data_IF_667407860119
#
_entry.id   IF_667407860119
#
_cell.length_a   1.000
_cell.length_b   1.000
_cell.length_c   1.000
_cell.angle_alpha   90.00
_cell.angle_beta   90.00
_cell.angle_gamma   90.00
#
_symmetry.space_group_name_H-M   'P 1'
#
loop_
_entity.id
_entity.type
_entity.pdbx_description
1 polymer ?
#
# COMPACT_ATOMS: atom_id res chain seq x y z
N UNK A 1 12.44 -3.66 -19.88
CA UNK A 1 13.42 -2.04 -20.75
C UNK A 1 13.31 -1.49 -22.41
N UNK A 2 14.65 -2.51 -22.83
CA UNK A 2 14.78 -2.58 -24.71
C UNK A 2 13.64 -3.30 -25.55
N UNK A 3 12.82 -4.11 -24.73
CA UNK A 3 11.66 -5.25 -25.38
C UNK A 3 10.58 -4.00 -25.59
N UNK A 4 10.50 -3.49 -24.54
CA UNK A 4 9.18 -1.92 -24.14
C UNK A 4 9.43 -1.43 -25.35
N UNK A 5 10.79 -0.55 -25.60
CA UNK A 5 10.77 0.85 -26.34
C UNK A 5 10.25 0.52 -27.84
N UNK A 6 10.97 -0.75 -28.51
CA UNK A 6 10.46 -1.45 -29.50
C UNK A 6 9.01 -1.99 -29.80
N UNK A 7 8.55 -1.64 -28.78
CA UNK A 7 6.82 -2.21 -28.89
C UNK A 7 6.44 -1.08 -29.28
N UNK A 8 6.81 -0.25 -28.10
CA UNK A 8 6.21 1.56 -28.04
C UNK A 8 6.42 2.19 -29.60
N UNK A 9 7.67 2.00 -30.27
CA UNK A 9 8.27 2.19 -31.73
C UNK A 9 6.67 1.81 -32.72
N UNK A 10 6.83 0.51 -32.64
CA UNK A 10 6.21 -0.10 -33.64
C UNK A 10 4.76 -0.45 -33.69
N UNK A 11 3.94 -0.12 -32.43
CA UNK A 11 2.63 -0.12 -32.29
C UNK A 11 1.76 1.11 -32.00
N UNK A 12 2.74 1.94 -30.99
CA UNK A 12 2.09 2.93 -30.60
C UNK A 12 2.97 4.37 -31.14
N UNK A 13 3.90 4.26 -32.21
CA UNK A 13 4.17 5.38 -32.66
C UNK A 13 5.15 6.22 -32.19
N UNK A 14 5.76 5.01 -31.57
CA UNK A 14 6.70 6.02 -30.15
C UNK A 14 6.85 6.23 -28.89
N UNK A 15 5.09 6.49 -28.90
CA UNK A 15 5.08 7.05 -27.61
C UNK A 15 4.48 5.80 -26.61
N UNK A 16 4.06 6.08 -25.32
CA UNK A 16 3.88 5.23 -24.43
C UNK A 16 2.38 5.26 -24.49
N UNK A 17 1.73 3.63 -24.29
CA UNK A 17 0.44 3.50 -24.69
C UNK A 17 -0.64 4.41 -23.31
N UNK A 18 -1.80 4.79 -23.82
CA UNK A 18 -2.51 5.55 -22.89
C UNK A 18 -3.63 5.33 -22.73
N UNK A 19 -3.99 3.68 -22.52
CA UNK A 19 -4.68 2.72 -22.04
C UNK A 19 -4.28 1.73 -20.97
N UNK A 20 -5.18 1.32 -20.04
CA UNK A 20 -4.96 0.41 -18.63
C UNK A 20 -4.38 -0.92 -19.22
N UNK A 21 -5.12 -1.29 -20.46
CA UNK A 21 -5.35 -2.61 -21.18
C UNK A 21 -3.93 -2.85 -21.42
N UNK A 22 -3.48 -1.76 -22.40
CA UNK A 22 -2.19 -1.75 -23.14
C UNK A 22 -0.91 -1.57 -22.62
N UNK A 23 -1.12 -1.06 -21.37
CA UNK A 23 -0.03 -0.35 -20.67
C UNK A 23 0.23 -1.90 -19.75
N UNK A 24 -0.90 -3.04 -19.28
CA UNK A 24 -0.97 -4.09 -19.12
C UNK A 24 -0.05 -5.09 -20.19
N UNK A 25 -0.52 -5.16 -21.40
CA UNK A 25 0.29 -6.02 -22.32
C UNK A 25 1.38 -5.65 -22.73
N UNK A 26 1.80 -4.53 -22.09
CA UNK A 26 3.55 -4.67 -21.88
C UNK A 26 4.10 -5.09 -21.28
N UNK A 27 5.45 -6.10 -21.58
CA UNK A 27 6.53 -6.87 -20.75
C UNK A 27 6.77 -6.59 -19.45
N UNK A 28 6.25 -7.26 -18.45
CA UNK A 28 7.12 -6.60 -16.82
C UNK A 28 5.93 -5.36 -17.02
N UNK A 29 4.79 -4.83 -17.25
CA UNK A 29 4.32 -3.65 -16.42
C UNK A 29 3.10 -4.89 -15.68
N UNK A 30 2.79 -4.35 -14.58
CA UNK A 30 2.27 -5.28 -13.89
C UNK A 30 0.70 -4.16 -13.55
N UNK A 31 0.17 -4.77 -12.81
CA UNK A 31 -1.27 -3.70 -12.30
C UNK A 31 -0.55 -2.37 -11.81
N UNK A 32 -0.05 -2.81 -10.55
CA UNK A 32 0.89 -1.48 -9.84
C UNK A 32 1.12 -0.35 -10.97
N UNK A 33 2.32 -0.53 -11.70
CA UNK A 33 2.79 0.14 -12.60
C UNK A 33 1.67 0.39 -13.54
N UNK A 34 1.10 -0.33 -14.47
CA UNK A 34 0.14 0.30 -15.05
C UNK A 34 -1.06 1.52 -14.58
N UNK A 35 -1.45 1.09 -13.28
CA UNK A 35 -2.26 2.23 -12.50
C UNK A 35 -1.26 3.73 -12.44
N UNK A 36 0.16 3.21 -12.20
CA UNK A 36 0.87 4.75 -11.73
C UNK A 36 1.42 5.10 -12.96
N UNK A 37 1.74 5.04 -14.09
CA UNK A 37 1.92 5.45 -15.22
C UNK A 37 0.48 6.06 -15.96
N UNK A 38 -0.79 5.14 -15.54
CA UNK A 38 -2.03 6.26 -16.24
C UNK A 38 -2.31 7.62 -15.20
N UNK A 39 -2.44 7.12 -13.93
CA UNK A 39 -2.26 8.46 -12.87
C UNK A 39 -1.12 9.88 -13.26
N UNK A 40 0.00 9.29 -13.44
CA UNK A 40 0.99 10.30 -13.40
C UNK A 40 1.39 10.95 -14.87
N UNK A 41 0.98 10.05 -15.91
CA UNK A 41 1.39 11.12 -17.02
C UNK A 41 0.15 10.95 -18.20
N UNK A 42 -1.28 10.68 -17.80
CA UNK A 42 -2.34 11.12 -18.04
C UNK A 42 -3.49 11.56 -17.42
N UNK A 43 -3.33 12.39 -16.00
CA UNK A 43 -3.76 12.52 -15.05
C UNK A 43 -5.18 11.56 -14.96
N UNK A 44 -5.50 9.90 -15.56
CA UNK A 44 -6.17 9.51 -15.64
C UNK A 44 -6.18 8.44 -14.48
N UNK A 45 -7.39 8.51 -13.27
CA UNK A 45 -7.23 8.01 -12.15
C UNK A 45 -8.03 6.42 -12.72
N UNK A 46 -7.35 5.51 -12.84
CA UNK A 46 -8.04 3.95 -13.26
C UNK A 46 -8.04 3.20 -11.92
N UNK A 47 -7.15 3.87 -11.17
CA UNK A 47 -7.22 2.93 -9.70
C UNK A 47 -6.24 3.50 -8.85
N UNK A 48 -5.96 2.36 -7.67
CA UNK A 48 -5.29 2.78 -6.37
C UNK A 48 -3.83 2.36 -6.45
N UNK A 49 -2.52 2.88 -6.88
CA UNK A 49 -1.34 2.33 -7.28
C UNK A 49 -1.56 1.22 -5.50
N UNK A 50 -0.81 0.25 -5.26
CA UNK A 50 -0.56 -0.72 -4.15
C UNK A 50 0.20 -0.97 -4.21
N UNK A 51 1.46 -0.59 -3.43
CA UNK A 51 2.58 -1.71 -2.86
C UNK A 51 2.80 -2.16 -1.41
N UNK A 52 3.83 -2.37 -1.51
CA UNK A 52 4.15 -3.12 -0.26
C UNK A 52 4.10 -2.75 0.81
N UNK A 53 4.26 -1.15 0.97
CA UNK A 53 3.72 -0.63 2.00
C UNK A 53 2.46 0.01 2.19
N UNK A 54 1.54 0.15 0.57
CA UNK A 54 -0.01 0.25 1.34
C UNK A 54 -0.62 -0.92 1.84
N UNK A 55 -0.26 -2.09 0.93
CA UNK A 55 -0.66 -3.39 1.38
C UNK A 55 0.09 -4.19 2.74
N UNK A 56 0.90 -3.64 3.32
CA UNK A 56 1.21 -3.99 4.76
C UNK A 56 0.34 -3.20 5.34
N UNK A 57 0.39 -1.90 5.24
CA UNK A 57 -0.06 -0.85 6.73
C UNK A 57 -1.78 -0.98 6.41
N UNK A 58 -2.03 -0.76 5.20
CA UNK A 58 -3.85 -1.61 5.30
C UNK A 58 -4.46 -2.59 6.03
N UNK A 59 -3.49 -3.63 5.88
CA UNK A 59 -3.69 -4.88 6.66
C UNK A 59 -3.59 -4.74 7.87
N UNK A 60 -2.56 -4.30 8.42
CA UNK A 60 -2.46 -3.68 9.53
C UNK A 60 -3.04 -3.01 10.32
N UNK A 61 -4.11 -2.02 9.75
CA UNK A 61 -4.55 -0.93 10.25
C UNK A 61 -6.25 -1.64 10.13
N UNK A 62 -6.36 -2.68 9.61
CA UNK A 62 -7.60 -3.52 9.60
C UNK A 62 -8.76 -2.71 8.57
N UNK A 63 -8.04 -2.10 7.32
CA UNK A 63 -8.45 -1.50 6.68
C UNK A 63 -9.47 -2.36 5.31
N UNK A 64 -8.70 -3.27 5.22
CA UNK A 64 -9.05 -4.16 4.40
C UNK A 64 -9.14 -5.70 4.29
N UNK A 65 -10.16 -6.25 4.02
CA UNK A 65 -10.74 -7.88 4.16
C UNK A 65 -10.87 -7.97 3.07
N UNK A 66 -10.67 -9.78 2.50
CA UNK A 66 -10.81 -10.54 1.50
C UNK A 66 -12.53 -10.29 1.17
N UNK A 67 -12.78 -10.15 -0.24
CA UNK A 67 -14.33 -10.29 -0.09
C UNK A 67 -15.54 -11.33 0.08
N UNK A 68 -16.14 -11.47 0.90
CA UNK A 68 -16.77 -12.55 1.23
C UNK A 68 -16.26 -13.04 2.56
N UNK A 69 -15.19 -12.69 3.69
CA UNK A 69 -14.56 -13.42 4.35
C UNK A 69 -14.03 -12.07 5.53
N UNK A 70 -13.83 -12.66 6.68
CA UNK A 70 -12.89 -11.66 8.13
C UNK A 70 -11.52 -11.98 7.60
N UNK A 71 -11.18 -12.37 6.74
CA UNK A 71 -9.57 -12.98 6.53
C UNK A 71 -9.11 -11.19 5.86
N UNK A 72 -7.51 -10.92 6.11
CA UNK A 72 -6.61 -10.49 6.00
C UNK A 72 -6.31 -10.44 4.18
N UNK A 73 -6.25 -9.60 3.36
CA UNK A 73 -5.65 -9.46 1.66
C UNK A 73 -4.63 -10.23 1.50
N UNK A 74 -4.17 -10.77 0.68
CA UNK A 74 -2.82 -11.76 0.48
C UNK A 74 -2.43 -10.86 -0.06
N UNK A 75 -2.91 -10.69 -1.44
CA UNK A 75 -2.46 -9.65 -2.55
C UNK A 75 -2.65 -7.84 -2.69
N UNK A 76 -1.53 -7.12 -3.19
CA UNK A 76 -2.14 -6.11 -3.16
C UNK A 76 -2.82 -5.64 -3.79
N UNK A 77 -3.20 -6.64 -4.74
CA UNK A 77 -4.28 -6.57 -6.14
C UNK A 77 -6.16 -6.81 -4.81
N UNK A 78 -5.90 -7.93 -4.09
CA UNK A 78 -7.36 -7.90 -3.37
C UNK A 78 -7.23 -6.24 -2.81
N UNK A 79 -6.09 -6.07 -1.98
CA UNK A 79 -5.94 -4.79 -1.37
C UNK A 79 -6.68 -3.41 -2.04
N UNK A 80 -5.96 -3.57 -3.39
CA UNK A 80 -6.36 -2.11 -4.34
C UNK A 80 -8.07 -2.44 -4.15
N UNK A 81 -8.78 -3.48 -4.75
CA UNK A 81 -9.92 -3.64 -4.51
C UNK A 81 -10.52 -3.25 -3.28
N UNK A 82 -10.58 -4.09 -2.58
CA UNK A 82 -10.97 -3.78 -1.08
C UNK A 82 -11.01 -1.85 -0.85
N UNK A 83 -9.65 -1.39 -0.62
CA UNK A 83 -9.41 -0.22 -1.09
C UNK A 83 -10.81 0.82 -1.27
N UNK A 84 -10.88 0.51 -2.70
CA UNK A 84 -11.96 0.81 -3.39
C UNK A 84 -13.12 0.89 -3.44
N UNK A 85 -13.61 0.32 -2.54
CA UNK A 85 -14.82 -0.05 -2.40
C UNK A 85 -15.31 0.96 -1.15
N UNK A 86 -14.34 1.88 -0.43
CA UNK A 86 -14.62 2.71 0.29
C UNK A 86 -14.22 4.11 0.67
N UNK A 87 -12.85 3.75 0.40
CA UNK A 87 -11.80 4.82 0.18
C UNK A 87 -12.48 5.89 -1.00
N UNK A 88 -12.55 7.42 -0.89
CA UNK A 88 -12.84 8.28 -1.73
C UNK A 88 -12.09 8.22 -2.88
N UNK A 89 -12.50 9.19 -3.66
CA UNK A 89 -11.74 8.55 -5.55
C UNK A 89 -11.15 9.71 -5.06
N UNK A 90 -11.00 10.61 -4.46
CA UNK A 90 -9.88 11.74 -4.33
C UNK A 90 -8.76 11.47 -3.57
N UNK A 91 -8.61 10.77 -2.37
CA UNK A 91 -7.74 10.14 -1.94
C UNK A 91 -6.93 8.59 -2.52
N UNK A 92 -7.51 8.74 -3.77
CA UNK A 92 -6.80 7.07 -4.61
C UNK A 92 -5.24 7.47 -5.00
N UNK A 93 -5.10 8.57 -5.20
CA UNK A 93 -3.96 9.37 -5.24
C UNK A 93 -2.74 9.30 -4.65
N UNK A 94 -3.35 10.02 -3.59
CA UNK A 94 -2.42 10.92 -2.44
C UNK A 94 -1.98 10.00 -1.39
N UNK A 95 -2.96 8.80 -1.27
CA UNK A 95 -2.61 7.51 -0.30
C UNK A 95 -1.54 6.34 -0.73
N UNK A 96 -0.91 6.40 -1.94
CA UNK A 96 0.20 5.64 -1.93
C UNK A 96 1.37 6.65 -1.00
N UNK A 97 2.11 7.76 -2.03
CA UNK A 97 2.97 8.53 -0.85
C UNK A 97 3.00 8.75 0.37
N UNK A 98 1.94 9.03 0.68
CA UNK A 98 1.40 8.62 2.25
C UNK A 98 2.05 7.65 3.12
N UNK A 99 1.38 6.52 2.61
CA UNK A 99 1.80 5.46 3.43
C UNK A 99 3.08 5.07 3.01
N UNK A 100 3.50 5.21 1.78
CA UNK A 100 5.02 4.52 1.65
C UNK A 100 5.84 5.58 2.63
N UNK A 101 5.66 6.95 2.89
CA UNK A 101 6.63 7.60 4.06
C UNK A 101 5.95 7.44 5.54
N UNK A 102 5.19 6.97 5.62
CA UNK A 102 4.55 6.23 6.57
C UNK A 102 4.98 5.43 6.98
N UNK A 103 5.32 4.43 6.41
CA UNK A 103 5.75 3.12 6.02
C UNK A 103 7.35 2.89 6.12
N UNK A 104 8.07 3.81 5.88
CA UNK A 104 9.63 4.17 5.99
C UNK A 104 10.06 4.51 7.27
N UNK A 105 9.23 5.23 7.87
CA UNK A 105 9.71 6.18 8.98
C UNK A 105 8.84 5.59 10.35
N UNK A 106 7.88 4.98 10.51
CA UNK A 106 7.40 4.37 11.92
C UNK A 106 6.91 3.38 11.25
N UNK A 107 5.62 2.72 10.61
CA UNK A 107 4.78 1.76 10.35
C UNK A 107 6.12 0.78 9.06
N UNK A 108 7.20 0.51 10.10
CA UNK A 108 8.43 -0.42 9.24
C UNK A 108 8.10 -1.83 9.26
N UNK A 109 8.49 -3.04 8.31
CA UNK A 109 7.86 -3.79 8.42
C UNK A 109 8.64 -4.82 9.18
N UNK A 110 9.75 -4.58 9.60
CA UNK A 110 10.40 -5.08 11.48
C UNK A 110 10.34 -4.04 12.58
N UNK A 111 9.76 -4.24 13.37
CA UNK A 111 9.75 -3.24 14.83
C UNK A 111 9.27 -1.89 14.76
N UNK A 112 7.89 -1.45 14.26
CA UNK A 112 7.87 -0.67 13.78
C UNK A 112 7.38 0.04 15.30
N UNK A 113 7.37 1.23 14.92
CA UNK A 113 7.38 2.23 16.08
C UNK A 113 6.15 2.65 16.47
N UNK A 114 5.57 2.18 17.34
CA UNK A 114 4.29 2.37 17.75
C UNK A 114 4.06 2.90 18.88
N UNK A 115 5.09 3.33 19.69
CA UNK A 115 5.21 4.35 20.50
C UNK A 115 5.36 5.85 20.44
N UNK A 116 5.97 5.97 18.71
CA UNK A 116 5.72 7.54 18.01
C UNK A 116 4.70 7.19 17.10
N UNK A 117 3.44 6.32 17.05
CA UNK A 117 2.64 6.11 16.28
C UNK A 117 1.24 6.80 16.33
N UNK A 118 0.92 7.98 16.01
CA UNK A 118 -0.13 9.01 16.28
C UNK A 118 -1.55 7.98 16.14
N UNK A 119 -1.69 6.71 15.46
CA UNK A 119 -3.12 6.06 15.43
C UNK A 119 -2.55 4.78 16.03
N UNK A 120 -1.98 4.72 16.89
CA UNK A 120 -1.21 3.69 17.81
C UNK A 120 -2.71 2.79 18.71
N UNK A 121 -3.08 3.66 18.83
CA UNK A 121 -4.77 3.26 19.78
C UNK A 121 -5.85 2.78 19.11
N UNK A 122 -5.80 3.36 17.74
CA UNK A 122 -6.54 2.40 16.84
C UNK A 122 -6.53 1.25 15.89
N UNK A 123 -4.87 1.55 16.37
CA UNK A 123 -4.56 0.29 15.57
C UNK A 123 -4.57 -0.57 15.91
N UNK A 124 -5.09 -1.87 15.45
CA UNK A 124 -5.56 -3.67 16.02
C UNK A 124 -4.04 -4.44 15.99
N UNK A 125 -2.74 -3.84 15.12
CA UNK A 125 -1.91 -4.82 15.22
C UNK A 125 -0.48 -3.58 15.90
N UNK A 126 -1.11 -2.61 16.45
CA UNK A 126 -0.18 -2.06 17.16
C UNK A 126 0.40 -2.85 18.82
N UNK A 127 2.28 -2.39 18.72
CA UNK A 127 2.82 -3.20 19.68
C UNK A 127 2.31 -2.57 20.60
N UNK A 128 2.20 -2.90 21.93
CA UNK A 128 2.17 -2.56 23.27
C UNK A 128 2.89 -3.19 24.09
N UNK A 129 3.52 -2.37 25.06
CA UNK A 129 5.04 -3.05 25.58
C UNK A 129 4.01 -3.12 26.80
N UNK A 130 4.08 -4.36 27.37
CA UNK A 130 3.68 -4.75 28.63
C UNK A 130 4.66 -4.53 29.55
N UNK A 131 3.92 -3.24 30.62
CA UNK A 131 4.65 -2.92 31.63
C UNK A 131 5.30 -4.52 32.85
N UNK A 132 6.41 -4.72 32.67
CA UNK A 132 6.52 -5.88 33.64
C UNK A 132 6.74 -4.53 35.15
N UNK A 133 5.17 -4.62 35.82
CA UNK A 133 5.69 -4.64 37.48
C UNK A 133 6.78 -5.11 38.14
N UNK A 134 7.37 -3.96 38.01
CA UNK A 134 8.87 -4.31 39.50
C UNK A 134 8.52 -4.50 40.67
N UNK A 135 7.82 -5.67 41.35
CA UNK A 135 8.03 -5.86 42.59
C UNK A 135 8.83 -5.67 43.40
N UNK A 136 8.92 -4.11 43.68
CA UNK A 136 9.83 -3.66 45.18
C UNK A 136 9.40 -4.68 46.69
N UNK A 137 10.76 -5.23 46.39
CA UNK A 137 10.80 -6.64 47.49
C UNK A 137 11.42 -5.41 48.84
N UNK A 138 10.34 -5.49 49.54
CA UNK A 138 11.16 -4.94 50.92
C UNK A 138 11.63 -6.00 52.14
N UNK A 139 12.76 -5.63 51.95
CA UNK A 139 13.67 -6.46 52.81
C UNK A 139 13.22 -5.37 54.35
N UNK A 140 12.50 -6.07 55.33
CA UNK A 140 12.46 -5.08 56.96
C UNK A 140 13.73 -5.94 57.67
N UNK A 141 14.47 -5.03 58.09
CA UNK A 141 15.05 -5.38 59.11
C UNK A 141 14.71 -5.92 60.36
#
# INVERSE_FOLDING_TARGET
>A
MKKIAKICISKYGGDIPSSLEDLLALPGIGPKMAHLVMNIAWDNVHGICVDTHVHRICNRLGWVWRAGSKQKTSTPEETRVALQLWLPKEEWVPINPLLVGFGQTICTPLRPRCDKCGVSEFCPSAFKETQIKKTGGSKKL
#
